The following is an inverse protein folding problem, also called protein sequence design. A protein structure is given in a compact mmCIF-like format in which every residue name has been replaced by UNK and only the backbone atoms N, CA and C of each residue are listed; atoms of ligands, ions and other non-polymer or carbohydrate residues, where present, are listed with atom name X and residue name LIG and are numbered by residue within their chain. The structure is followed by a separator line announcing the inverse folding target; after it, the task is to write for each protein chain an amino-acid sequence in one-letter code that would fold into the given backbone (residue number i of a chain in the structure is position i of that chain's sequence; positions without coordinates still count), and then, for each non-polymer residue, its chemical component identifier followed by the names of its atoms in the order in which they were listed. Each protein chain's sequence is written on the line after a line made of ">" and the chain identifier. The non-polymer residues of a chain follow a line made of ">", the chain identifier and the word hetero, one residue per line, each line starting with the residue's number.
data_IF_370527388996
#
_entry.id   IF_370527388996
#
_cell.length_a   1.000
_cell.length_b   1.000
_cell.length_c   1.000
_cell.angle_alpha   90.00
_cell.angle_beta   90.00
_cell.angle_gamma   90.00
#
_symmetry.space_group_name_H-M   'P 1'
#
loop_
_entity.id
_entity.type
_entity.pdbx_description
1 polymer ?
#
# COMPACT_ATOMS: atom_id res chain seq x y z
N UNK A 1 15.45 8.74 -1.19
CA UNK A 1 14.40 9.21 -1.02
C UNK A 1 13.58 8.64 -1.91
N UNK A 2 12.38 7.98 -1.47
CA UNK A 2 11.48 7.25 -2.80
C UNK A 2 10.46 9.08 -2.95
N UNK A 3 10.14 9.10 -4.55
CA UNK A 3 9.68 10.11 -4.89
C UNK A 3 8.01 9.49 -5.21
N UNK A 4 7.14 10.50 -6.05
CA UNK A 4 5.62 9.88 -6.46
C UNK A 4 6.19 9.14 -7.79
N UNK A 5 6.88 9.22 -8.43
CA UNK A 5 7.65 8.10 -9.69
C UNK A 5 7.77 6.99 -9.18
N UNK A 6 8.71 6.63 -8.13
CA UNK A 6 8.91 5.39 -7.23
C UNK A 6 7.46 4.43 -6.77
N UNK A 7 6.61 5.52 -6.31
CA UNK A 7 5.61 5.15 -5.97
C UNK A 7 4.73 4.58 -7.01
N UNK A 8 4.63 5.04 -7.57
CA UNK A 8 4.02 4.79 -9.26
C UNK A 8 4.20 3.17 -9.48
N UNK A 9 5.91 3.45 -9.77
CA UNK A 9 6.32 1.98 -10.12
C UNK A 9 6.08 0.88 -9.08
N UNK A 10 6.33 1.19 -7.56
CA UNK A 10 5.65 0.03 -7.28
C UNK A 10 4.69 -0.57 -7.19
N UNK A 11 3.59 0.62 -7.49
CA UNK A 11 1.90 0.24 -7.71
C UNK A 11 1.96 -0.49 -9.14
N UNK A 12 2.47 -0.11 -10.13
CA UNK A 12 2.32 -1.02 -11.15
C UNK A 12 3.49 -2.61 -11.20
N UNK A 13 4.66 -2.51 -10.63
CA UNK A 13 4.60 -3.65 -10.39
C UNK A 13 3.75 -5.02 -9.26
N UNK A 14 3.14 -3.91 -8.31
CA UNK A 14 2.25 -4.63 -7.90
C UNK A 14 1.02 -5.31 -8.59
N UNK A 15 0.70 -4.24 -9.59
CA UNK A 15 -0.57 -4.84 -10.45
C UNK A 15 -0.21 -5.98 -11.31
N UNK A 16 1.09 -5.85 -11.77
CA UNK A 16 1.92 -7.30 -12.47
C UNK A 16 1.25 -8.56 -11.51
N UNK A 17 2.46 -8.51 -10.34
CA UNK A 17 1.99 -9.03 -9.52
C UNK A 17 1.26 -10.17 -9.61
N UNK A 18 0.20 -9.28 -8.96
CA UNK A 18 -1.24 -9.47 -8.63
C UNK A 18 -2.02 -10.16 -9.94
N UNK A 19 -1.76 -10.10 -10.70
CA UNK A 19 -2.26 -10.94 -12.27
C UNK A 19 -1.58 -12.33 -12.23
N UNK A 20 -0.12 -12.80 -12.00
CA UNK A 20 0.25 -13.54 -11.41
C UNK A 20 -0.30 -14.23 -10.12
N UNK A 21 -0.63 -14.05 -9.25
CA UNK A 21 -1.65 -13.95 -7.95
C UNK A 21 -0.36 -14.86 -7.10
N UNK A 22 -1.16 -14.40 -5.88
CA UNK A 22 -0.95 -14.91 -4.60
C UNK A 22 -0.96 -16.17 -4.98
N UNK A 23 0.00 -16.55 -3.71
CA UNK A 23 0.68 -18.30 -3.37
C UNK A 23 -0.55 -18.99 -2.64
N UNK A 24 -1.60 -18.22 -2.15
CA UNK A 24 -2.63 -18.68 -2.63
C UNK A 24 -3.82 -18.92 -3.46
N UNK A 25 -3.18 -18.95 -4.26
CA UNK A 25 -4.14 -19.00 -5.12
C UNK A 25 -5.33 -18.05 -6.17
N UNK A 26 -4.89 -16.94 -5.00
CA UNK A 26 -6.41 -15.40 -5.63
C UNK A 26 -5.26 -14.89 -6.22
N UNK A 27 -6.10 -14.53 -7.30
CA UNK A 27 -5.31 -13.54 -8.37
C UNK A 27 -6.77 -12.15 -8.70
N UNK A 28 -5.92 -11.03 -9.36
CA UNK A 28 -7.14 -9.94 -9.41
C UNK A 28 -6.83 -8.72 -9.97
N UNK A 29 -7.50 -8.14 -10.87
CA UNK A 29 -7.15 -6.96 -11.81
C UNK A 29 -6.54 -6.03 -11.12
N UNK A 30 -6.08 -5.50 -10.49
CA UNK A 30 -6.15 -4.18 -9.64
C UNK A 30 -5.98 -2.83 -10.68
N UNK A 31 -7.39 -2.05 -10.90
CA UNK A 31 -7.25 -0.72 -11.43
C UNK A 31 -6.14 -0.17 -11.58
N UNK A 32 -6.00 1.09 -12.37
CA UNK A 32 -5.48 2.13 -12.17
C UNK A 32 -5.20 2.88 -11.08
N UNK A 33 -4.45 2.98 -10.18
CA UNK A 33 -4.44 3.47 -9.10
C UNK A 33 -4.35 4.61 -9.05
N UNK A 34 -4.99 5.96 -8.23
CA UNK A 34 -4.22 7.42 -8.63
C UNK A 34 -3.62 7.75 -7.35
N UNK A 35 -2.86 8.57 -7.32
CA UNK A 35 -1.54 8.70 -6.03
C UNK A 35 -1.99 10.49 -5.57
N UNK A 36 -2.67 10.76 -4.40
CA UNK A 36 -3.02 11.78 -4.17
C UNK A 36 -1.87 12.22 -2.93
N UNK A 37 -1.19 13.23 -2.90
CA UNK A 37 0.04 13.78 -1.43
C UNK A 37 -0.81 14.67 -1.23
N UNK A 38 -1.45 14.77 0.23
CA UNK A 38 -1.96 16.05 0.66
C UNK A 38 -0.70 16.15 1.97
N UNK A 39 -1.68 17.70 1.66
CA UNK A 39 -1.04 19.20 2.49
C UNK A 39 -1.97 19.41 3.29
N UNK A 40 -1.94 19.59 4.87
CA UNK A 40 -2.29 20.72 5.64
C UNK A 40 -3.10 21.66 5.09
N UNK A 41 -4.37 22.16 5.50
CA UNK A 41 -5.09 21.85 6.49
C UNK A 41 -5.84 20.22 6.60
N UNK A 42 -5.89 20.05 4.52
CA UNK A 42 -6.74 19.04 4.12
C UNK A 42 -6.29 17.59 4.44
N UNK A 43 -5.21 17.51 5.40
CA UNK A 43 -4.87 16.03 5.70
C UNK A 43 -5.69 15.19 6.28
N UNK A 44 -5.30 13.87 6.74
CA UNK A 44 -5.80 13.11 7.42
C UNK A 44 -5.33 13.10 8.96
N UNK A 45 -5.97 12.91 9.88
CA UNK A 45 -5.29 12.56 11.04
C UNK A 45 -4.44 10.90 10.90
N UNK A 46 -5.66 10.03 10.20
CA UNK A 46 -4.93 8.88 10.21
C UNK A 46 -5.34 7.86 11.43
N UNK A 47 -5.93 6.78 11.38
CA UNK A 47 -5.82 6.23 12.59
C UNK A 47 -4.26 5.30 12.91
N UNK A 48 -4.07 5.40 14.00
CA UNK A 48 -2.88 5.23 14.63
C UNK A 48 -1.84 5.73 13.84
N UNK A 49 -2.00 7.26 13.09
CA UNK A 49 -1.04 7.90 12.83
C UNK A 49 -0.74 7.53 11.24
N UNK A 50 -1.63 6.53 10.58
CA UNK A 50 -1.04 5.48 9.20
C UNK A 50 -1.02 6.78 8.12
N UNK A 51 0.16 7.28 7.30
CA UNK A 51 0.59 8.15 6.68
C UNK A 51 0.06 7.59 5.06
N UNK A 52 -0.24 6.64 4.69
CA UNK A 52 -1.22 6.30 3.73
C UNK A 52 -2.45 5.97 3.94
N UNK A 53 -3.55 5.86 3.09
CA UNK A 53 -4.57 5.25 3.23
C UNK A 53 -5.17 5.06 1.81
N UNK A 54 -5.71 4.14 1.49
CA UNK A 54 -6.90 3.58 0.14
C UNK A 54 -8.18 4.27 0.54
N UNK A 55 -8.50 4.59 -0.09
CA UNK A 55 -9.95 5.09 -0.13
C UNK A 55 -11.03 4.82 -0.69
N UNK A 56 -11.60 3.52 0.61
CA UNK A 56 -12.77 3.13 0.85
C UNK A 56 -14.37 3.63 0.63
N UNK A 57 -15.31 3.33 0.53
CA UNK A 57 -16.21 3.93 0.82
C UNK A 57 -16.63 4.28 2.24
N UNK A 58 -15.40 4.02 3.69
CA UNK A 58 -15.96 4.98 4.77
C UNK A 58 -15.17 5.75 4.83
N UNK A 59 -14.26 5.57 4.13
CA UNK A 59 -13.08 6.91 3.75
C UNK A 59 -13.77 8.25 2.88
N UNK A 60 -14.16 7.61 2.15
CA UNK A 60 -15.10 8.41 0.70
C UNK A 60 -15.99 9.36 1.26
N UNK A 61 -16.86 8.59 2.22
CA UNK A 61 -17.98 8.90 3.03
C UNK A 61 -17.65 10.22 4.06
N UNK A 62 -16.36 9.77 4.56
CA UNK A 62 -15.75 10.55 5.84
C UNK A 62 -15.06 11.79 5.42
N UNK A 63 -14.77 11.57 4.11
CA UNK A 63 -13.51 12.57 3.68
C UNK A 63 -13.34 13.31 2.52
N UNK A 64 -14.00 12.13 1.42
CA UNK A 64 -14.08 12.65 0.19
C UNK A 64 -15.30 14.04 0.06
N UNK A 65 -15.82 15.00 0.61
CA UNK A 65 -16.21 15.89 0.27
C UNK A 65 -15.28 17.16 0.58
N UNK A 66 -13.55 17.38 0.87
CA UNK A 66 -12.68 17.89 1.37
C UNK A 66 -11.91 17.56 0.08
N UNK A 67 -11.85 16.73 -0.65
CA UNK A 67 -11.16 16.05 -1.85
C UNK A 67 -11.89 15.64 -3.27
N UNK A 68 -11.60 16.77 -3.84
CA UNK A 68 -13.12 16.57 -5.18
C UNK A 68 -12.52 15.23 -6.29
N UNK A 69 -11.05 15.21 -6.04
CA UNK A 69 -9.76 14.54 -6.89
C UNK A 69 -10.20 12.94 -6.44
N UNK A 70 -10.73 12.53 -5.37
CA UNK A 70 -10.71 11.27 -4.76
C UNK A 70 -11.66 10.35 -6.07
N UNK A 71 -11.13 8.81 -6.67
CA UNK A 71 -12.18 8.12 -6.94
C UNK A 71 -12.01 6.72 -6.33
N UNK A 72 -13.28 6.50 -5.51
CA UNK A 72 -13.14 5.04 -4.69
C UNK A 72 -13.15 4.17 -5.43
N UNK A 73 -12.54 3.29 -4.54
CA UNK A 73 -11.46 2.03 -4.66
C UNK A 73 -10.44 2.45 -5.97
N UNK A 74 -10.16 3.70 -5.53
CA UNK A 74 -9.01 3.89 -6.73
C UNK A 74 -7.75 4.65 -6.57
N UNK A 75 -8.32 5.56 -5.76
CA UNK A 75 -7.23 6.59 -4.83
C UNK A 75 -6.76 5.74 -3.89
N UNK A 76 -5.11 6.29 -3.82
CA UNK A 76 -4.25 5.92 -2.70
C UNK A 76 -4.09 7.28 -2.05
N UNK A 77 -3.90 7.92 -0.80
CA UNK A 77 -3.72 9.25 -0.35
C UNK A 77 -2.60 9.08 0.08
N UNK A 78 -1.94 10.20 0.36
CA UNK A 78 -0.69 9.63 1.19
C UNK A 78 -0.16 11.16 1.62
N UNK A 79 0.14 11.33 3.17
CA UNK A 79 0.55 12.78 3.57
C UNK A 79 2.15 12.88 2.98
N UNK A 80 2.52 13.77 2.86
CA UNK A 80 3.70 14.31 2.71
C UNK A 80 5.13 14.33 2.62
N UNK A 81 4.82 14.10 4.22
CA UNK A 81 5.68 13.97 5.36
C UNK A 81 6.00 12.43 5.39
N UNK A 82 5.61 11.69 4.64
CA UNK A 82 5.48 10.22 4.71
C UNK A 82 6.82 9.64 3.69
N UNK A 83 6.84 10.87 2.53
CA UNK A 83 7.76 10.59 1.90
C UNK A 83 9.37 10.83 2.25
N UNK A 84 9.40 11.63 3.75
CA UNK A 84 10.84 11.27 4.43
C UNK A 84 10.83 10.17 5.08
N UNK A 85 10.59 9.57 4.69
CA UNK A 85 10.50 8.02 6.03
C UNK A 85 11.71 6.95 5.51
N UNK A 86 12.52 5.88 5.86
CA UNK A 86 13.30 5.14 5.19
C UNK A 86 12.17 4.12 4.18
N UNK A 87 13.21 3.73 3.08
CA UNK A 87 12.46 3.57 1.64
C UNK A 87 11.43 2.25 1.70
N UNK A 88 11.93 1.29 2.88
CA UNK A 88 11.27 0.11 3.66
C UNK A 88 9.81 0.43 4.10
N UNK A 89 9.92 1.64 4.79
CA UNK A 89 8.84 1.73 5.52
C UNK A 89 7.38 2.60 4.35
N UNK A 90 8.31 3.01 3.34
CA UNK A 90 7.22 3.35 2.07
C UNK A 90 6.74 2.62 1.22
N UNK A 91 7.76 0.99 1.52
CA UNK A 91 7.56 0.74 0.48
C UNK A 91 6.43 -0.38 0.77
N UNK A 92 6.60 -1.22 2.16
CA UNK A 92 5.47 -1.59 3.28
C UNK A 92 4.17 -0.49 3.02
N UNK A 93 4.04 -0.05 3.74
CA UNK A 93 2.65 1.03 3.43
C UNK A 93 2.37 1.07 2.19
N UNK A 94 2.75 0.83 0.89
CA UNK A 94 2.23 1.44 -0.27
C UNK A 94 1.66 0.28 -0.91
N UNK A 95 2.66 -0.77 -0.35
CA UNK A 95 2.35 -2.37 -0.69
C UNK A 95 0.54 -2.87 0.04
N UNK A 96 0.69 -2.05 1.00
CA UNK A 96 -0.17 -2.64 1.91
C UNK A 96 -1.39 -1.93 1.74
N UNK A 97 -1.51 -0.35 1.28
CA UNK A 97 -2.94 -0.12 0.71
C UNK A 97 -3.54 -0.26 -0.64
N UNK A 98 -2.06 -0.80 -1.41
CA UNK A 98 -2.64 -1.61 -2.74
C UNK A 98 -3.10 -2.84 -2.32
N UNK A 99 -2.62 -3.64 -1.21
CA UNK A 99 -3.66 -4.94 -1.22
C UNK A 99 -5.18 -4.71 -0.62
N UNK A 100 -5.58 -3.25 -0.26
CA UNK A 100 -6.28 -2.94 -0.02
C UNK A 100 -7.34 -2.85 -1.55
N UNK A 101 -6.92 -2.26 -2.59
CA UNK A 101 -7.25 -2.25 -3.57
C UNK A 101 -7.06 -3.90 -4.54
N UNK A 102 -6.18 -4.60 -4.18
CA UNK A 102 -6.24 -6.07 -4.45
C UNK A 102 -7.71 -6.99 -3.96
N UNK A 103 -7.75 -6.63 -2.33
CA UNK A 103 -9.24 -7.41 -1.82
C UNK A 103 -9.88 -6.95 -2.82
N UNK A 104 -10.53 -5.84 -2.98
CA UNK A 104 -11.73 -5.24 -3.64
C UNK A 104 -11.76 -5.76 -4.97
N UNK A 105 -10.54 -5.74 -5.86
CA UNK A 105 -10.81 -6.43 -7.12
C UNK A 105 -10.53 -7.96 -7.43
N UNK A 106 -9.91 -8.53 -6.36
CA UNK A 106 -10.52 -9.94 -5.83
C UNK A 106 -11.58 -10.70 -5.83
N UNK A 107 -12.86 -9.68 -5.43
CA UNK A 107 -13.42 -10.08 -4.36
C UNK A 107 -13.64 -10.38 -3.43
N UNK A 108 -12.93 -10.43 -2.53
CA UNK A 108 -12.73 -10.94 -1.15
C UNK A 108 -13.07 -10.08 0.06
N UNK A 109 -12.91 -10.05 1.04
CA UNK A 109 -12.86 -9.60 2.22
C UNK A 109 -11.98 -8.62 2.21
N UNK A 110 -12.70 -6.39 2.69
CA UNK A 110 -11.52 -6.25 2.29
C UNK A 110 -10.93 -6.01 3.74
N UNK A 111 -10.38 -6.67 4.34
CA UNK A 111 -9.65 -6.92 5.83
C UNK A 111 -8.25 -6.25 6.17
N UNK A 112 -7.33 -5.90 6.97
CA UNK A 112 -6.74 -5.24 7.09
C UNK A 112 -5.97 -6.90 7.32
N UNK A 113 -5.79 -7.91 7.59
CA UNK A 113 -5.94 -9.15 7.41
C UNK A 113 -5.09 -9.65 6.42
N UNK A 114 -5.90 -9.79 5.26
CA UNK A 114 -6.02 -9.86 3.94
C UNK A 114 -5.21 -8.57 3.40
N UNK A 115 -4.79 -7.34 3.29
CA UNK A 115 -4.26 -6.50 2.44
C UNK A 115 -2.75 -6.85 3.27
N UNK A 116 -2.62 -7.62 4.97
CA UNK A 116 -1.43 -7.87 5.39
C UNK A 116 -1.17 -9.04 4.76
N UNK A 117 -1.96 -10.00 4.20
CA UNK A 117 -1.07 -11.33 3.40
C UNK A 117 -0.83 -10.76 1.65
N UNK A 118 -1.26 -9.98 1.29
CA UNK A 118 -0.88 -9.21 0.29
C UNK A 118 0.51 -8.48 0.13
N UNK A 119 0.59 -7.43 1.64
CA UNK A 119 1.93 -6.42 1.75
C UNK A 119 3.02 -7.80 1.48
N UNK A 120 2.52 -9.48 2.80
CA UNK A 120 4.02 -10.04 3.03
C UNK A 120 4.32 -10.88 1.61
N UNK A 121 2.90 -11.22 0.92
CA UNK A 121 3.45 -11.68 -0.28
C UNK A 121 4.50 -11.05 -1.33
N UNK A 122 4.08 -9.90 -1.18
CA UNK A 122 5.08 -9.04 -2.90
C UNK A 122 5.74 -8.81 -2.08
N UNK A 123 6.48 -8.66 -1.09
CA UNK A 123 7.55 -7.84 -0.25
C UNK A 123 8.32 -9.66 -0.57
N UNK A 124 7.88 -10.20 0.03
CA UNK A 124 8.63 -11.98 -0.44
C UNK A 124 9.14 -12.33 -1.78
N UNK A 125 8.10 -11.93 -3.18
CA UNK A 125 8.35 -11.96 -4.10
C UNK A 125 9.83 -10.92 -4.80
N UNK A 126 9.33 -9.71 -4.12
CA UNK A 126 10.45 -8.88 -4.74
C UNK A 126 11.58 -9.09 -4.10
N UNK A 127 11.89 -9.86 -3.00
CA UNK A 127 13.04 -10.29 -2.17
C UNK A 127 13.63 -11.12 -2.95
N UNK A 128 12.70 -12.32 -3.23
CA UNK A 128 13.64 -13.61 -3.68
C UNK A 128 13.94 -12.87 -5.60
N UNK A 129 13.34 -12.40 -6.01
CA UNK A 129 13.49 -12.06 -7.15
C UNK A 129 14.72 -11.11 -7.96
N UNK A 130 15.07 -10.20 -6.37
CA UNK A 130 15.97 -9.17 -6.10
C UNK A 130 15.66 -8.03 -6.86
N UNK A 131 14.26 -7.60 -6.93
CA UNK A 131 13.90 -6.86 -7.85
C UNK A 131 14.27 -5.11 -7.53
N UNK A 132 14.28 -4.57 -8.68
CA UNK A 132 14.61 -3.36 -8.63
C UNK A 132 13.48 -2.41 -7.73
N UNK A 133 12.54 -2.84 -7.29
CA UNK A 133 11.51 -2.37 -7.31
C UNK A 133 11.43 -1.90 -5.39
N UNK A 134 12.69 -3.01 -4.92
CA UNK A 134 12.89 -2.79 -3.57
C UNK A 134 13.85 -1.17 -3.20
N UNK A 135 14.10 -0.38 -4.53
CA UNK A 135 14.80 0.58 -4.65
C UNK A 135 16.26 0.57 -3.59
N UNK A 136 17.08 -0.56 -3.74
CA UNK A 136 18.49 -0.62 -2.72
C UNK A 136 18.49 -1.17 -1.43
N UNK A 137 16.62 -1.73 -1.13
CA UNK A 137 16.42 -2.25 0.24
C UNK A 137 17.26 -3.99 0.34
N UNK A 138 17.76 -3.90 1.55
CA UNK A 138 18.41 -5.41 1.48
C UNK A 138 17.50 -6.34 1.80
N UNK A 139 17.99 -7.46 2.30
CA UNK A 139 17.28 -8.17 3.21
C UNK A 139 17.12 -8.14 4.59
N UNK A 140 18.09 -7.11 4.99
CA UNK A 140 17.78 -6.91 6.21
C UNK A 140 17.04 -5.93 6.87
N UNK A 141 16.72 -4.70 5.62
CA UNK A 141 15.89 -4.07 5.87
C UNK A 141 14.47 -4.28 5.58
N UNK A 142 13.84 -5.07 4.84
CA UNK A 142 13.08 -6.01 4.84
C UNK A 142 12.42 -7.10 5.93
N UNK A 143 13.94 -7.51 6.76
CA UNK A 143 13.71 -8.21 8.37
C UNK A 143 13.34 -7.31 8.74
N UNK A 144 13.93 -5.97 9.46
CA UNK A 144 13.53 -5.13 10.01
C UNK A 144 12.38 -4.54 10.34
N UNK A 145 11.93 -4.38 8.48
CA UNK A 145 10.09 -4.07 8.72
C UNK A 145 9.37 -4.92 9.24
N UNK A 146 9.53 -6.24 8.77
CA UNK A 146 8.86 -7.04 9.67
C UNK A 146 8.55 -7.38 10.95
N UNK A 147 9.81 -7.35 11.31
CA UNK A 147 10.09 -7.03 13.17
C UNK A 147 9.32 -6.07 13.52
N UNK A 148 8.81 -5.06 13.10
CA UNK A 148 8.37 -3.95 13.66
C UNK A 148 6.92 -3.99 12.71
N UNK A 149 6.42 -4.46 12.03
CA UNK A 149 5.10 -5.22 12.40
C UNK A 149 4.65 -5.99 12.68
N UNK A 150 5.28 -7.18 13.16
CA UNK A 150 4.77 -8.15 13.99
C UNK A 150 3.76 -7.54 14.58
N UNK A 151 3.30 -6.21 16.02
CA UNK A 151 2.82 -6.36 16.77
C UNK A 151 1.19 -6.07 16.01
N UNK A 152 1.27 -5.51 14.66
CA UNK A 152 0.38 -5.67 13.27
C UNK A 152 -0.22 -6.61 13.16
N UNK A 153 -0.18 -7.41 13.17
CA UNK A 153 -0.23 -8.61 12.53
C UNK A 153 -0.57 -9.60 13.10
N UNK A 154 -0.54 -9.72 14.80
CA UNK A 154 -0.99 -10.35 16.04
C UNK A 154 -2.66 -9.93 16.05
N UNK A 155 -3.02 -8.74 15.42
CA UNK A 155 -4.40 -8.06 16.27
C UNK A 155 -5.42 -8.05 14.82
N UNK A 156 -4.93 -8.74 13.66
CA UNK A 156 -5.67 -8.72 12.78
C UNK A 156 -6.28 -10.10 12.82
#
# INVERSE_FOLDING_TARGET
>A
MLTKYHIRLLIEGCRELSWIGLDNGTKASIPELEIDILVPPNDFLGVKGNPAIFINENTFRLLGALHEDWVLNKTIALKENFLLKPPMEIIGAILHETGHAFNVAAQIENTEGNAYVFEIEIIRKLLEEKSPLLFGCTGGDVKAYFENRLPFYKKA
#
